data_IF_196316164031
#
_entry.id   IF_196316164031
#
_cell.length_a   1.000
_cell.length_b   1.000
_cell.length_c   1.000
_cell.angle_alpha   90.00
_cell.angle_beta   90.00
_cell.angle_gamma   90.00
#
_symmetry.space_group_name_H-M   'P 1'
#
loop_
_entity.id
_entity.type
_entity.pdbx_description
1 polymer ?
#
# COMPACT_ATOMS: atom_id res chain seq x y z
N UNK A 1 14.35 -20.94 23.35
CA UNK A 1 13.44 -20.37 22.99
C UNK A 1 14.75 -19.13 22.39
N UNK A 2 15.18 -18.43 21.41
CA UNK A 2 15.86 -17.83 20.59
C UNK A 2 15.14 -16.93 19.81
N UNK A 3 14.84 -15.62 20.57
CA UNK A 3 13.84 -14.76 19.67
C UNK A 3 15.26 -14.02 19.05
N UNK A 4 15.79 -14.34 17.78
CA UNK A 4 15.55 -13.36 16.53
C UNK A 4 14.36 -12.50 15.87
N UNK A 5 14.39 -11.48 16.54
CA UNK A 5 13.78 -10.94 15.97
C UNK A 5 14.17 -10.21 15.09
N UNK A 6 13.98 -10.93 13.74
CA UNK A 6 13.92 -10.56 12.89
C UNK A 6 13.77 -8.97 12.87
N UNK A 7 15.41 -8.22 12.45
CA UNK A 7 15.77 -6.63 12.38
C UNK A 7 15.53 -7.01 10.72
N UNK A 8 14.05 -7.15 9.96
CA UNK A 8 13.75 -7.28 8.81
C UNK A 8 13.80 -5.47 8.78
N UNK A 9 15.33 -5.38 7.88
CA UNK A 9 15.05 -3.68 7.62
C UNK A 9 13.71 -3.63 6.52
N UNK A 10 12.63 -3.42 6.77
CA UNK A 10 11.64 -3.45 6.13
C UNK A 10 10.99 -2.13 5.94
N UNK A 11 11.14 -1.93 4.13
CA UNK A 11 10.77 -0.56 4.17
C UNK A 11 8.73 -0.75 3.92
N UNK A 12 8.84 0.53 4.63
CA UNK A 12 7.76 1.20 4.60
C UNK A 12 6.92 2.43 4.23
N UNK A 13 5.89 1.97 3.13
CA UNK A 13 5.62 2.88 1.99
C UNK A 13 4.10 2.98 2.91
N UNK A 14 3.78 4.51 2.24
CA UNK A 14 2.44 4.98 2.64
C UNK A 14 1.96 5.40 1.09
N UNK A 15 0.67 4.80 0.50
CA UNK A 15 0.31 5.11 -0.76
C UNK A 15 -1.09 5.80 -0.81
N UNK A 16 -1.13 6.90 -1.20
CA UNK A 16 -2.88 6.91 -0.70
C UNK A 16 -3.33 7.52 -2.46
N UNK A 17 -4.49 6.79 -2.41
CA UNK A 17 -5.45 6.70 -3.71
C UNK A 17 -6.74 7.80 -3.87
N UNK A 18 -7.55 8.76 -4.90
CA UNK A 18 -8.05 9.11 -4.85
C UNK A 18 -9.49 8.00 -5.91
N UNK A 19 -10.36 7.35 -4.94
CA UNK A 19 -11.59 6.86 -6.27
C UNK A 19 -12.79 7.55 -6.12
N UNK A 20 -13.41 7.85 -7.08
CA UNK A 20 -14.74 8.60 -7.03
C UNK A 20 -14.83 9.54 -6.04
N UNK A 21 -14.34 10.43 -5.62
CA UNK A 21 -14.26 11.17 -4.62
C UNK A 21 -14.07 10.44 -3.24
N UNK A 22 -13.96 9.46 -3.16
CA UNK A 22 -13.26 8.88 -1.68
C UNK A 22 -11.52 9.12 -1.90
N UNK A 23 -10.73 9.37 -0.79
CA UNK A 23 -9.39 8.82 -0.66
C UNK A 23 -9.33 7.95 0.64
N UNK A 24 -8.33 6.84 0.62
CA UNK A 24 -7.33 6.24 1.28
C UNK A 24 -6.53 6.21 0.82
N UNK A 25 -5.58 6.62 2.24
CA UNK A 25 -4.52 5.96 2.24
C UNK A 25 -4.26 4.59 3.40
N UNK A 26 -3.09 4.39 2.44
CA UNK A 26 -2.47 2.06 3.48
C UNK A 26 -0.82 2.33 3.44
N UNK A 27 -0.70 1.82 4.33
CA UNK A 27 0.45 1.59 4.75
C UNK A 27 1.02 -0.20 4.67
N UNK A 28 2.08 -0.10 4.21
CA UNK A 28 2.60 -1.21 4.10
C UNK A 28 3.97 -1.33 4.40
N UNK A 29 4.46 -2.89 5.02
CA UNK A 29 5.92 -2.99 5.13
C UNK A 29 6.32 -3.96 4.08
N UNK A 30 7.93 -3.92 3.78
CA UNK A 30 7.84 -5.16 2.67
C UNK A 30 9.74 -5.23 2.99
N UNK A 31 10.17 -6.19 2.42
CA UNK A 31 11.55 -5.86 2.42
C UNK A 31 12.35 -5.16 1.36
N UNK A 32 11.16 -4.66 0.55
CA UNK A 32 11.44 -3.85 -0.86
C UNK A 32 10.57 -3.07 -0.48
N UNK A 33 11.30 -1.51 -1.41
CA UNK A 33 9.89 -0.56 -1.59
C UNK A 33 9.11 -1.16 -2.70
N UNK A 34 9.40 -1.56 -3.89
CA UNK A 34 8.61 -1.57 -4.65
C UNK A 34 6.93 -2.82 -4.39
N UNK A 35 8.05 -3.85 -3.34
CA UNK A 35 6.82 -4.79 -2.94
C UNK A 35 6.20 -4.22 -1.38
N UNK A 36 6.96 -2.84 -1.11
CA UNK A 36 6.18 -1.97 -0.03
C UNK A 36 4.94 -1.33 -0.70
N UNK A 37 5.29 -0.78 -1.72
CA UNK A 37 4.29 0.40 -2.67
C UNK A 37 3.36 -0.44 -3.25
N UNK A 38 3.60 -1.69 -3.69
CA UNK A 38 2.22 -2.17 -3.85
C UNK A 38 1.61 -3.15 -3.32
N UNK A 39 2.29 -3.49 -2.49
CA UNK A 39 0.92 -3.95 -1.11
C UNK A 39 0.40 -2.59 -0.83
N UNK A 40 1.07 -1.01 -0.50
CA UNK A 40 0.15 -0.45 0.46
C UNK A 40 -0.76 0.36 -0.66
N UNK A 41 -0.59 -0.08 -1.92
CA UNK A 41 -1.30 0.53 -3.16
C UNK A 41 -2.87 -0.26 -3.53
N UNK A 42 -2.47 -1.71 -3.08
CA UNK A 42 -3.75 -2.75 -3.24
C UNK A 42 -4.54 -1.90 -2.23
N UNK A 43 -3.87 -1.99 -0.95
CA UNK A 43 -4.45 -2.15 0.60
C UNK A 43 -5.07 -0.83 0.30
N UNK A 44 -4.76 0.31 -0.15
CA UNK A 44 -5.92 1.75 -0.41
C UNK A 44 -6.37 1.46 -1.13
N UNK A 45 -6.42 1.24 -2.45
CA UNK A 45 -7.34 0.44 -3.41
C UNK A 45 -8.73 -0.57 -2.74
N UNK A 46 -8.45 -1.59 -2.08
CA UNK A 46 -9.31 -1.80 -1.13
C UNK A 46 -10.04 -1.78 0.06
N UNK A 47 -9.77 -0.33 0.56
CA UNK A 47 -10.08 0.46 1.54
C UNK A 47 -11.31 1.49 0.61
N UNK A 48 -10.96 2.04 -0.50
CA UNK A 48 -11.88 3.01 -1.29
C UNK A 48 -12.83 2.36 -2.27
N UNK A 49 -12.63 0.80 -2.79
CA UNK A 49 -13.23 0.29 -3.49
C UNK A 49 -14.11 -0.94 -2.19
N UNK A 50 -15.58 -0.84 -3.11
CA UNK A 50 -15.90 -2.21 -2.29
C UNK A 50 -15.91 -3.62 -2.89
N UNK A 51 -15.81 -3.86 -4.03
CA UNK A 51 -16.10 -5.22 -4.65
C UNK A 51 -14.50 -5.19 -5.75
N UNK A 52 -14.18 -5.87 -5.75
CA UNK A 52 -13.33 -6.43 -7.28
C UNK A 52 -12.66 -5.80 -8.54
N UNK A 53 -14.13 -5.62 -9.05
CA UNK A 53 -14.27 -4.75 -10.39
C UNK A 53 -13.66 -3.27 -10.20
N UNK A 54 -13.99 -2.75 -9.15
CA UNK A 54 -13.56 -1.05 -8.41
C UNK A 54 -11.86 -1.66 -8.09
N UNK A 55 -12.02 -2.51 -7.24
CA UNK A 55 -9.89 -2.96 -7.02
C UNK A 55 -9.05 -2.55 -8.55
N UNK A 56 -9.99 -3.45 -9.36
CA UNK A 56 -8.90 -3.79 -10.17
C UNK A 56 -8.91 -2.14 -11.18
N UNK A 57 -9.91 -1.33 -11.15
CA UNK A 57 -10.10 -0.01 -12.03
C UNK A 57 -9.10 0.87 -11.27
N UNK A 58 -9.20 0.86 -9.44
CA UNK A 58 -7.93 1.42 -8.86
C UNK A 58 -6.28 0.96 -8.77
N UNK A 59 -6.50 0.17 -9.07
CA UNK A 59 -4.84 -0.47 -9.72
C UNK A 59 -4.79 0.03 -10.77
N UNK A 60 -5.49 0.71 -11.78
CA UNK A 60 -5.12 1.70 -12.70
C UNK A 60 -4.91 2.95 -12.80
N UNK A 61 -5.48 3.70 -11.21
CA UNK A 61 -5.13 5.22 -11.32
C UNK A 61 -3.90 5.13 -10.35
N UNK A 62 -3.02 6.35 -10.92
CA UNK A 62 -1.90 6.74 -10.15
C UNK A 62 -2.31 7.04 -8.95
N UNK A 63 -1.28 6.61 -7.85
CA UNK A 63 -1.59 7.40 -6.62
C UNK A 63 -1.69 8.72 -6.28
N UNK A 64 -2.14 9.14 -5.72
CA UNK A 64 -1.94 10.87 -5.15
C UNK A 64 -0.94 10.98 -4.48
N UNK A 65 -0.65 10.26 -3.66
CA UNK A 65 0.40 10.32 -2.64
C UNK A 65 1.28 9.22 -2.36
N UNK A 66 2.91 9.20 -2.56
CA UNK A 66 3.82 7.91 -2.40
C UNK A 66 4.39 8.60 -1.72
N UNK A 67 5.00 7.98 -0.54
CA UNK A 67 6.04 8.20 0.58
C UNK A 67 6.39 7.09 1.10
N UNK A 68 7.61 6.50 0.91
CA UNK A 68 8.76 5.23 1.11
C UNK A 68 9.62 5.74 2.36
N UNK A 69 9.76 5.36 3.13
CA UNK A 69 10.78 5.79 4.28
C UNK A 69 11.79 4.01 4.54
N UNK A 70 12.79 4.00 4.57
CA UNK A 70 13.88 3.19 4.54
C UNK A 70 14.51 2.90 5.45
#
# INVERSE_FOLDING_TARGET
MIWYALDATQVECEICVGYRGRSACSLSRAADIETAERQAHSGACAQVTGGVTETLECDRIPATVRRCNQ
#
